data_IF_996893041796
#
_entry.id   IF_996893041796
#
_cell.length_a   1.000
_cell.length_b   1.000
_cell.length_c   1.000
_cell.angle_alpha   90.00
_cell.angle_beta   90.00
_cell.angle_gamma   90.00
#
_symmetry.space_group_name_H-M   'P 1'
#
loop_
_entity.id
_entity.type
_entity.pdbx_description
1 polymer ?
#
# COMPACT_ATOMS: atom_id res chain seq x y z
N UNK A 1 25.60 24.37 -28.47
CA UNK A 1 25.32 23.44 -27.35
C UNK A 1 24.53 24.48 -26.57
N UNK A 2 23.11 23.91 -26.43
CA UNK A 2 21.96 24.44 -25.37
C UNK A 2 21.77 23.77 -24.38
N UNK A 3 22.10 24.32 -23.68
CA UNK A 3 21.55 24.04 -21.88
C UNK A 3 20.25 23.97 -21.82
N UNK A 4 19.42 22.90 -21.30
CA UNK A 4 18.11 22.73 -20.75
C UNK A 4 18.04 23.44 -19.29
N UNK A 5 17.49 24.04 -18.87
CA UNK A 5 16.88 24.84 -17.38
C UNK A 5 15.95 23.56 -17.20
N UNK A 6 15.83 23.01 -15.85
CA UNK A 6 15.08 22.36 -15.24
C UNK A 6 14.05 23.19 -14.77
N UNK A 7 12.51 22.79 -15.31
CA UNK A 7 11.50 23.71 -14.86
C UNK A 7 10.63 23.07 -13.86
N UNK A 8 11.01 23.77 -12.58
CA UNK A 8 10.39 23.03 -11.21
C UNK A 8 9.14 23.81 -11.12
N UNK A 9 7.79 22.80 -11.10
CA UNK A 9 6.75 23.50 -10.94
C UNK A 9 5.90 23.29 -9.40
N UNK A 10 5.65 24.47 -8.96
CA UNK A 10 5.08 25.23 -8.05
C UNK A 10 4.74 24.35 -6.75
N UNK A 11 4.71 24.52 -5.61
CA UNK A 11 3.98 24.18 -4.47
C UNK A 11 2.47 24.94 -4.68
N UNK A 12 1.45 23.78 -3.94
CA UNK A 12 -0.36 24.13 -3.76
C UNK A 12 -0.29 24.38 -2.57
N UNK A 13 -0.97 25.79 -2.23
CA UNK A 13 -0.94 26.34 -0.61
C UNK A 13 -2.41 26.62 -0.89
N UNK A 14 -2.98 26.28 0.19
CA UNK A 14 -4.92 26.05 0.40
C UNK A 14 -4.75 26.88 1.75
N UNK A 15 -4.97 27.97 1.19
CA UNK A 15 -5.69 28.76 2.29
C UNK A 15 -7.23 29.19 1.92
N UNK A 16 -7.84 28.79 2.62
CA UNK A 16 -9.25 29.40 2.72
C UNK A 16 -9.76 29.88 4.66
N UNK A 17 -9.66 31.16 4.77
CA UNK A 17 -9.97 31.85 5.76
C UNK A 17 -11.69 31.65 6.04
N UNK A 18 -11.79 31.31 7.65
CA UNK A 18 -12.66 32.47 8.24
C UNK A 18 -14.51 31.91 7.93
N UNK A 19 -15.04 31.30 8.77
CA UNK A 19 -16.32 31.89 9.36
C UNK A 19 -16.27 31.95 11.21
N UNK A 20 -15.87 32.96 11.65
CA UNK A 20 -16.28 33.28 12.90
C UNK A 20 -17.45 33.92 12.99
N UNK A 21 -18.47 33.98 13.69
CA UNK A 21 -19.77 34.52 14.10
C UNK A 21 -20.10 34.02 15.58
N UNK A 22 -20.05 34.96 16.27
CA UNK A 22 -20.51 34.93 17.26
C UNK A 22 -21.74 35.45 17.82
N UNK A 23 -22.59 35.22 18.63
CA UNK A 23 -23.63 35.27 18.89
C UNK A 23 -25.25 34.58 19.80
N UNK A 24 -24.88 34.58 20.95
CA UNK A 24 -25.78 33.67 22.13
C UNK A 24 -27.43 34.79 21.82
N UNK A 25 -28.23 33.35 21.19
CA UNK A 25 -29.30 33.62 21.82
C UNK A 25 -30.03 32.26 22.16
N UNK A 26 -30.94 32.13 23.47
CA UNK A 26 -31.44 30.84 23.64
C UNK A 26 -33.20 30.78 23.27
N UNK A 27 -33.62 30.11 21.95
CA UNK A 27 -34.74 29.86 21.80
C UNK A 27 -34.87 27.52 21.92
N UNK A 28 -36.17 28.12 22.62
CA UNK A 28 -35.99 26.35 22.50
C UNK A 28 -36.40 25.72 21.13
N UNK A 29 -35.62 24.79 20.73
CA UNK A 29 -35.97 23.65 19.80
C UNK A 29 -36.72 22.34 19.92
N UNK A 30 -37.87 22.37 19.61
CA UNK A 30 -38.73 21.32 19.41
C UNK A 30 -37.60 19.92 19.12
N UNK A 31 -37.89 18.93 19.16
CA UNK A 31 -36.76 17.63 19.11
C UNK A 31 -36.83 17.52 17.50
N UNK A 32 -35.69 18.32 16.76
CA UNK A 32 -35.35 18.45 15.63
C UNK A 32 -34.95 16.44 15.21
N UNK A 33 -35.73 16.68 14.46
CA UNK A 33 -35.48 14.89 13.50
C UNK A 33 -33.88 14.74 13.71
N UNK A 34 -33.47 13.61 13.65
CA UNK A 34 -31.71 13.85 13.86
C UNK A 34 -31.29 14.04 12.44
N UNK A 35 -30.01 15.36 12.44
CA UNK A 35 -29.51 15.65 11.08
C UNK A 35 -29.34 14.23 10.19
N UNK A 36 -29.69 14.47 9.10
CA UNK A 36 -28.95 13.39 8.38
C UNK A 36 -27.62 13.16 8.35
N UNK A 37 -26.99 11.87 8.90
CA UNK A 37 -25.80 11.64 8.90
C UNK A 37 -25.42 11.62 7.60
N UNK A 38 -25.07 13.34 7.24
CA UNK A 38 -23.85 13.19 5.80
C UNK A 38 -22.88 12.01 5.79
N UNK A 39 -22.82 10.87 5.34
CA UNK A 39 -21.57 10.10 5.44
C UNK A 39 -20.80 11.03 4.31
N UNK A 40 -18.94 11.72 5.37
CA UNK A 40 -18.09 12.08 4.64
C UNK A 40 -17.70 11.03 4.04
N UNK A 41 -17.07 12.30 2.54
CA UNK A 41 -17.16 11.71 1.43
C UNK A 41 -15.59 12.03 1.15
N UNK A 42 -14.73 10.73 1.25
CA UNK A 42 -13.49 10.88 1.56
C UNK A 42 -13.06 11.20 -0.38
N UNK A 43 -12.83 12.35 -0.67
CA UNK A 43 -13.15 13.22 -1.86
C UNK A 43 -11.37 12.06 -2.60
N UNK A 44 -10.26 11.88 -2.21
CA UNK A 44 -9.24 11.19 -2.50
C UNK A 44 -9.86 9.60 -3.31
N UNK A 45 -10.41 8.72 -1.93
CA UNK A 45 -10.96 7.48 -2.62
C UNK A 45 -11.78 8.23 -3.56
N UNK A 46 -12.56 8.56 -3.93
CA UNK A 46 -13.64 9.34 -4.83
C UNK A 46 -12.52 9.43 -6.07
N UNK A 47 -11.68 10.67 -6.19
CA UNK A 47 -10.94 10.77 -6.98
C UNK A 47 -10.30 9.16 -7.65
N UNK A 48 -9.91 8.19 -6.92
CA UNK A 48 -9.26 7.54 -7.33
C UNK A 48 -10.16 6.26 -8.17
N UNK A 49 -11.36 6.25 -7.82
CA UNK A 49 -12.62 5.10 -8.58
C UNK A 49 -12.72 6.15 -9.84
N UNK A 50 -12.68 7.41 -10.16
CA UNK A 50 -13.10 8.11 -11.44
C UNK A 50 -12.31 8.52 -11.80
N UNK A 51 -10.85 8.53 -11.69
CA UNK A 51 -9.55 8.88 -12.34
C UNK A 51 -8.80 8.18 -12.90
N UNK A 52 -8.32 7.66 -14.63
CA UNK A 52 -7.88 6.73 -15.40
C UNK A 52 -5.95 6.83 -14.44
N UNK A 53 -5.87 8.41 -14.03
CA UNK A 53 -4.45 8.65 -13.16
C UNK A 53 -4.39 7.99 -12.21
N UNK A 54 -4.82 7.21 -11.29
CA UNK A 54 -5.35 6.33 -10.04
C UNK A 54 -4.45 5.07 -10.71
N UNK A 55 -4.74 4.42 -11.80
CA UNK A 55 -5.20 3.11 -12.30
C UNK A 55 -3.67 3.46 -12.98
N UNK A 56 -3.63 4.75 -13.83
CA UNK A 56 -2.10 4.79 -14.04
C UNK A 56 -0.77 4.78 -13.39
N UNK A 57 -0.95 5.29 -12.21
CA UNK A 57 0.27 5.07 -11.77
C UNK A 57 0.46 3.76 -10.93
N UNK A 58 -0.39 3.32 -10.25
CA UNK A 58 -0.68 1.28 -9.96
C UNK A 58 -0.15 1.44 -10.98
N UNK A 59 -0.19 0.72 -12.20
CA UNK A 59 0.52 0.69 -13.26
C UNK A 59 1.60 0.45 -13.40
N UNK A 60 2.17 1.89 -13.52
CA UNK A 60 3.33 2.17 -13.55
C UNK A 60 4.37 1.86 -12.74
N UNK A 61 3.88 1.76 -11.39
CA UNK A 61 4.82 1.29 -10.29
C UNK A 61 4.75 -0.47 -10.43
N UNK A 62 3.82 -1.25 -10.81
CA UNK A 62 4.14 -2.44 -10.92
C UNK A 62 4.86 -3.24 -12.34
N UNK A 63 4.78 -2.16 -12.96
CA UNK A 63 5.68 -1.98 -14.38
C UNK A 63 7.11 -1.78 -13.99
N UNK A 64 7.53 -0.99 -12.92
CA UNK A 64 8.91 -0.76 -12.29
C UNK A 64 9.58 -2.05 -11.61
N UNK A 65 8.21 -2.39 -10.83
CA UNK A 65 8.70 -3.50 -10.19
C UNK A 65 8.93 -5.06 -10.73
N UNK A 66 8.20 -5.12 -11.89
CA UNK A 66 8.87 -5.90 -12.64
C UNK A 66 9.66 -5.97 -13.66
N UNK A 67 10.39 -4.29 -14.12
CA UNK A 67 11.64 -4.38 -14.54
C UNK A 67 12.52 -4.76 -13.78
N UNK A 68 12.64 -4.28 -12.17
CA UNK A 68 13.44 -4.16 -11.85
C UNK A 68 13.96 -6.02 -10.95
N UNK A 69 12.52 -7.00 -11.04
CA UNK A 69 12.73 -8.33 -11.14
C UNK A 69 13.22 -8.88 -12.20
N UNK A 70 13.18 -8.46 -13.25
CA UNK A 70 13.63 -9.19 -14.57
C UNK A 70 15.01 -8.47 -14.41
N UNK A 71 15.40 -7.36 -14.39
CA UNK A 71 16.97 -6.97 -14.18
C UNK A 71 17.93 -8.04 -13.49
N UNK A 72 17.17 -8.25 -12.33
CA UNK A 72 17.40 -9.19 -11.37
C UNK A 72 17.88 -10.61 -11.87
N UNK A 73 16.78 -11.17 -12.54
CA UNK A 73 17.06 -12.07 -13.25
C UNK A 73 17.97 -12.60 -13.93
N UNK A 74 18.34 -11.53 -14.90
CA UNK A 74 19.55 -10.93 -15.74
C UNK A 74 20.64 -11.13 -15.06
N UNK A 75 20.77 -10.34 -13.73
CA UNK A 75 22.50 -10.35 -13.49
C UNK A 75 22.69 -11.70 -12.78
N UNK A 76 21.85 -12.61 -12.77
CA UNK A 76 21.45 -13.94 -12.10
C UNK A 76 21.24 -13.66 -10.02
N UNK A 77 21.12 -12.44 -9.71
CA UNK A 77 21.03 -11.80 -8.63
C UNK A 77 19.97 -12.62 -7.77
N UNK A 78 18.70 -12.86 -8.47
CA UNK A 78 16.95 -12.92 -8.00
C UNK A 78 17.30 -14.61 -7.07
N UNK A 79 18.01 -15.06 -6.96
CA UNK A 79 17.84 -16.36 -6.48
C UNK A 79 17.91 -16.33 -4.90
N UNK A 80 17.19 -16.82 -4.36
CA UNK A 80 17.02 -16.96 -2.89
C UNK A 80 16.43 -15.65 -2.57
N UNK A 81 15.77 -14.23 -3.10
CA UNK A 81 15.86 -13.07 -2.85
C UNK A 81 14.12 -13.15 -2.41
N UNK A 82 13.49 -12.26 -2.04
CA UNK A 82 12.66 -12.04 -1.43
C UNK A 82 11.75 -10.76 -2.01
N UNK A 83 10.57 -10.80 -2.45
CA UNK A 83 9.63 -9.57 -2.82
C UNK A 83 8.31 -9.41 -1.50
N UNK A 84 8.51 -8.32 -1.04
CA UNK A 84 7.35 -7.77 -0.57
C UNK A 84 6.17 -7.07 -0.53
N UNK A 85 5.05 -7.42 -0.57
CA UNK A 85 3.82 -6.73 -1.26
C UNK A 85 3.01 -6.68 -0.24
N UNK A 86 2.64 -5.59 -0.11
CA UNK A 86 1.25 -5.17 0.66
C UNK A 86 0.04 -6.07 -0.29
N UNK A 87 -0.66 -6.83 0.31
CA UNK A 87 -1.96 -7.49 0.35
C UNK A 87 -3.07 -6.69 -0.13
N UNK A 88 -3.56 -5.75 0.60
CA UNK A 88 -4.97 -5.29 0.84
C UNK A 88 -5.19 -4.54 -0.52
N UNK A 89 -3.92 -3.73 -0.72
CA UNK A 89 -4.09 -2.80 -1.70
C UNK A 89 -3.20 -3.43 -3.19
N UNK A 90 -2.08 -3.60 -2.75
CA UNK A 90 -1.64 -4.10 -4.39
C UNK A 90 -1.87 -5.15 -4.95
N UNK A 91 -2.65 -6.51 -4.29
CA UNK A 91 -3.13 -7.71 -4.74
C UNK A 91 -4.42 -7.75 -5.55
N UNK A 92 -5.84 -7.35 -4.73
CA UNK A 92 -6.67 -7.21 -4.79
C UNK A 92 -6.92 -6.21 -6.50
N UNK A 93 -8.49 -6.49 -7.21
CA UNK A 93 -8.42 -5.72 -8.06
C UNK A 93 -8.81 -3.94 -7.46
N UNK A 94 -8.16 -3.46 -7.99
CA UNK A 94 -8.09 -1.90 -7.76
C UNK A 94 -9.56 -1.43 -7.79
N UNK A 95 -10.12 -1.24 -8.70
CA UNK A 95 -11.47 -0.68 -8.44
C UNK A 95 -12.40 -1.46 -7.80
N UNK A 96 -12.42 -2.49 -7.78
CA UNK A 96 -13.20 -3.24 -6.13
C UNK A 96 -12.65 -2.89 -5.06
N UNK A 97 -11.18 -2.94 -4.65
CA UNK A 97 -10.38 -2.15 -3.68
C UNK A 97 -11.33 -0.61 -3.12
N UNK A 98 -11.03 0.36 -3.92
CA UNK A 98 -11.22 1.46 -4.41
C UNK A 98 -13.01 1.27 -3.57
N UNK A 99 -13.60 1.05 -4.86
CA UNK A 99 -14.78 0.52 -4.29
C UNK A 99 -15.45 0.15 -2.66
N UNK A 100 -15.04 -1.08 -2.32
CA UNK A 100 -15.25 -0.81 -1.11
C UNK A 100 -15.06 -0.25 0.13
N UNK A 101 -13.75 0.37 -0.01
CA UNK A 101 -13.53 1.69 0.74
C UNK A 101 -13.99 2.84 0.63
N UNK A 102 -14.80 2.91 -0.79
CA UNK A 102 -15.67 4.16 -0.69
C UNK A 102 -17.10 3.55 -0.01
N UNK A 103 -17.50 2.42 -0.38
CA UNK A 103 -19.08 2.52 0.31
C UNK A 103 -19.01 1.69 1.71
N UNK A 104 -17.71 0.87 2.13
CA UNK A 104 -17.76 0.57 3.60
C UNK A 104 -17.01 0.97 4.27
N UNK A 105 -15.91 1.41 3.61
CA UNK A 105 -14.93 2.47 4.62
C UNK A 105 -15.71 3.58 5.66
N UNK A 106 -15.48 3.22 6.87
CA UNK A 106 -15.22 3.99 7.97
C UNK A 106 -14.14 3.27 8.83
N UNK A 107 -12.74 4.06 8.74
CA UNK A 107 -11.49 3.29 8.88
C UNK A 107 -11.57 4.12 10.60
N UNK A 108 -12.53 3.38 11.31
CA UNK A 108 -12.58 3.71 12.66
C UNK A 108 -12.91 1.89 13.66
N UNK A 109 -13.46 1.14 12.40
CA UNK A 109 -13.24 -0.18 12.90
C UNK A 109 -12.53 -1.12 12.18
N UNK A 110 -12.54 -1.99 12.75
CA UNK A 110 -11.51 -3.14 12.17
C UNK A 110 -11.60 -3.53 10.60
N UNK A 111 -10.40 -3.39 9.78
CA UNK A 111 -10.47 -3.15 8.67
C UNK A 111 -10.11 -4.75 8.64
N UNK A 112 -10.86 -5.90 8.01
CA UNK A 112 -10.52 -6.90 7.53
C UNK A 112 -9.78 -7.46 6.05
N UNK A 113 -8.56 -7.94 5.77
CA UNK A 113 -8.27 -8.17 4.53
C UNK A 113 -9.07 -9.59 3.80
N UNK A 114 -9.97 -10.16 5.10
CA UNK A 114 -10.86 -10.90 4.52
C UNK A 114 -11.86 -10.43 3.86
N UNK A 115 -12.66 -9.71 4.54
CA UNK A 115 -13.67 -8.94 4.06
C UNK A 115 -13.76 -8.42 2.37
N UNK A 116 -12.30 -7.64 2.14
CA UNK A 116 -11.99 -7.56 0.69
C UNK A 116 -11.80 -8.27 0.27
N UNK A 117 -11.30 -9.31 0.52
CA UNK A 117 -11.06 -10.29 -0.61
C UNK A 117 -12.33 -11.27 -0.78
N UNK A 118 -13.38 -11.55 0.04
CA UNK A 118 -14.51 -11.80 -0.32
C UNK A 118 -15.21 -10.71 -1.19
N UNK A 119 -15.41 -9.84 -0.95
CA UNK A 119 -16.14 -8.54 -2.03
C UNK A 119 -15.27 -8.17 -3.50
N UNK A 120 -14.14 -8.86 -3.33
CA UNK A 120 -13.84 -9.09 -4.81
C UNK A 120 -13.88 -10.03 -5.02
N UNK A 121 -14.12 -10.95 -4.40
CA UNK A 121 -14.37 -12.32 -4.86
C UNK A 121 -13.42 -13.25 -5.67
N UNK A 122 -12.06 -13.06 -4.82
CA UNK A 122 -10.90 -13.69 -5.07
C UNK A 122 -10.49 -12.88 -6.28
N UNK A 123 -10.62 -11.71 -7.06
CA UNK A 123 -10.12 -11.15 -8.44
C UNK A 123 -8.63 -10.28 -8.01
N UNK A 124 -7.57 -11.09 -8.02
CA UNK A 124 -6.83 -10.31 -8.43
C UNK A 124 -6.39 -9.65 -9.11
N UNK A 125 -4.87 -8.41 -9.14
CA UNK A 125 -4.59 -7.61 -9.91
C UNK A 125 -4.08 -8.20 -10.92
N UNK A 126 -4.48 -8.22 -12.80
CA UNK A 126 -3.71 -9.12 -13.63
C UNK A 126 -2.02 -8.64 -13.30
N UNK A 127 -1.69 -7.30 -12.87
CA UNK A 127 -0.29 -6.80 -12.78
C UNK A 127 0.32 -7.36 -11.67
N UNK A 128 -0.13 -7.47 -10.66
CA UNK A 128 0.20 -8.10 -9.97
C UNK A 128 0.17 -9.64 -10.07
N UNK A 129 -0.28 -10.45 -10.58
CA UNK A 129 -0.61 -11.91 -10.74
C UNK A 129 1.16 -12.35 -11.63
N UNK A 130 0.88 -11.26 -12.80
CA UNK A 130 2.17 -11.14 -13.86
C UNK A 130 3.81 -11.26 -13.05
N UNK A 131 3.72 -9.98 -11.56
CA UNK A 131 4.70 -9.90 -10.78
C UNK A 131 4.84 -11.27 -10.11
N UNK A 132 4.03 -11.71 -9.61
CA UNK A 132 4.19 -13.05 -8.62
C UNK A 132 4.56 -14.21 -9.58
N UNK A 133 4.20 -14.56 -10.88
CA UNK A 133 4.57 -15.15 -11.54
C UNK A 133 5.95 -15.00 -12.18
N UNK A 134 6.50 -13.82 -12.18
CA UNK A 134 7.96 -13.86 -12.53
C UNK A 134 8.95 -13.97 -10.84
N UNK A 135 8.41 -13.71 -10.15
CA UNK A 135 9.10 -13.61 -9.11
C UNK A 135 9.38 -15.59 -9.05
N UNK A 136 8.24 -16.30 -9.22
CA UNK A 136 8.39 -17.62 -9.43
C UNK A 136 9.57 -18.16 -10.20
N UNK A 137 9.50 -17.89 -11.58
CA UNK A 137 10.51 -17.84 -12.50
C UNK A 137 11.80 -17.77 -12.26
N UNK A 138 11.61 -16.78 -11.48
CA UNK A 138 13.35 -16.04 -10.61
C UNK A 138 13.63 -16.35 -9.94
N UNK A 139 13.14 -17.68 -9.08
CA UNK A 139 13.62 -18.33 -7.77
C UNK A 139 13.60 -17.65 -6.78
N UNK A 140 12.26 -16.13 -6.52
CA UNK A 140 12.28 -15.30 -5.48
C UNK A 140 11.27 -15.81 -4.64
N UNK A 141 11.13 -15.36 -3.69
CA UNK A 141 10.06 -15.80 -2.17
C UNK A 141 8.99 -14.10 -2.96
N UNK A 142 7.57 -14.84 -2.64
CA UNK A 142 7.00 -13.43 -2.70
C UNK A 142 6.12 -13.41 -0.94
N UNK A 143 6.55 -12.53 -0.45
CA UNK A 143 6.68 -12.36 1.45
C UNK A 143 4.67 -11.18 0.60
N UNK A 144 4.09 -11.73 1.14
CA UNK A 144 2.99 -11.03 1.77
C UNK A 144 3.25 -10.32 3.13
N UNK A 145 2.83 -8.74 2.85
CA UNK A 145 3.15 -7.60 4.02
C UNK A 145 1.43 -7.89 4.59
N UNK A 146 1.58 -8.89 5.20
CA UNK A 146 0.34 -8.97 5.92
C UNK A 146 0.64 -10.47 7.27
N UNK A 147 0.02 -10.72 8.40
CA UNK A 147 0.10 -11.61 9.18
C UNK A 147 -0.59 -12.88 8.86
N UNK A 148 0.03 -14.26 9.34
CA UNK A 148 -0.82 -15.30 8.88
C UNK A 148 -1.55 -15.29 8.67
N UNK A 149 -2.59 -15.21 9.89
CA UNK A 149 -3.93 -15.18 9.76
C UNK A 149 -4.30 -14.80 8.79
N UNK A 150 -4.18 -13.50 8.33
CA UNK A 150 -4.90 -12.73 7.61
C UNK A 150 -5.25 -13.10 6.04
N UNK A 151 -3.31 -13.38 6.08
CA UNK A 151 -2.88 -14.26 5.07
C UNK A 151 -3.40 -15.38 4.21
N UNK A 152 -3.86 -16.14 5.08
CA UNK A 152 -3.81 -17.81 4.83
C UNK A 152 -4.70 -18.06 3.78
N UNK A 153 -6.10 -17.89 3.59
CA UNK A 153 -6.58 -17.79 2.94
C UNK A 153 -6.21 -16.90 0.83
N UNK A 154 -5.89 -16.07 1.19
CA UNK A 154 -4.69 -15.56 -0.25
C UNK A 154 -3.98 -16.64 -0.36
N UNK A 155 -3.07 -17.11 0.61
CA UNK A 155 -2.09 -18.36 0.37
C UNK A 155 -2.74 -19.57 -0.15
N UNK A 156 -3.80 -20.35 0.54
CA UNK A 156 -4.33 -21.28 -0.04
C UNK A 156 -5.19 -21.45 -1.65
N UNK A 157 -5.70 -19.69 -1.92
CA UNK A 157 -6.23 -19.81 -3.35
C UNK A 157 -4.61 -19.43 -4.37
N UNK A 158 -3.94 -18.74 -3.53
CA UNK A 158 -2.73 -18.75 -5.03
C UNK A 158 -2.13 -19.58 -5.09
N UNK A 159 -2.09 -20.77 -4.28
CA UNK A 159 -1.88 -22.24 -4.02
C UNK A 159 -2.44 -23.15 -5.37
N UNK A 160 -3.73 -23.01 -4.91
CA UNK A 160 -4.68 -23.52 -6.42
C UNK A 160 -4.27 -23.13 -7.43
N UNK A 161 -3.49 -21.76 -7.90
CA UNK A 161 -3.08 -21.90 -9.14
C UNK A 161 -1.75 -21.91 -9.43
N UNK A 162 -0.93 -22.89 -8.75
CA UNK A 162 0.82 -23.18 -8.17
C UNK A 162 1.39 -21.73 -8.33
N UNK A 163 0.97 -20.67 -7.41
CA UNK A 163 1.60 -19.94 -6.75
C UNK A 163 1.84 -20.16 -5.70
N UNK A 164 3.14 -19.67 -5.32
CA UNK A 164 3.62 -20.01 -3.51
C UNK A 164 3.77 -18.96 -2.81
N UNK A 165 3.11 -18.19 -2.41
CA UNK A 165 3.41 -17.19 -1.70
C UNK A 165 3.47 -17.38 0.09
N UNK A 166 4.35 -15.98 0.73
CA UNK A 166 4.33 -16.75 2.20
C UNK A 166 3.81 -15.36 2.96
N UNK A 167 3.16 -15.92 4.23
CA UNK A 167 2.77 -14.87 4.78
C UNK A 167 4.37 -13.55 5.46
N UNK A 168 3.66 -12.33 6.24
CA UNK A 168 5.00 -12.40 7.28
C UNK A 168 4.82 -12.81 8.60
N UNK A 169 5.71 -13.57 8.87
CA UNK A 169 5.82 -14.57 9.75
C UNK A 169 6.35 -13.71 11.26
N UNK A 170 5.79 -14.42 12.35
CA UNK A 170 6.24 -13.98 13.41
C UNK A 170 6.93 -15.16 14.31
N UNK A 171 7.74 -15.35 14.88
CA UNK A 171 8.08 -15.83 15.67
C UNK A 171 8.47 -16.04 17.13
N UNK A 172 7.08 -15.96 17.77
CA UNK A 172 6.71 -15.79 19.19
C UNK A 172 5.40 -15.51 19.06
N UNK A 173 4.88 -15.10 20.55
CA UNK A 173 3.38 -14.83 20.54
C UNK A 173 2.72 -13.90 20.04
N UNK A 174 1.14 -14.37 19.40
CA UNK A 174 0.35 -13.65 18.50
C UNK A 174 0.98 -11.68 19.42
N UNK A 175 1.39 -10.56 18.64
CA UNK A 175 0.92 -9.42 18.79
C UNK A 175 0.40 -8.62 17.65
N UNK A 176 -0.88 -8.26 17.71
CA UNK A 176 -1.71 -7.50 16.46
C UNK A 176 -0.85 -5.87 16.09
N UNK A 177 -0.86 -6.49 14.98
CA UNK A 177 -0.33 -4.93 14.14
C UNK A 177 0.31 -4.54 13.18
N UNK A 178 1.29 -4.05 12.47
CA UNK A 178 2.24 -3.64 11.65
C UNK A 178 3.76 -4.50 12.04
N UNK A 179 4.13 -5.18 13.49
CA UNK A 179 5.07 -5.31 13.93
C UNK A 179 5.38 -6.76 13.12
N UNK A 180 4.48 -7.78 12.99
CA UNK A 180 4.98 -8.61 12.09
C UNK A 180 5.49 -8.63 10.98
N UNK A 181 4.66 -7.78 10.11
CA UNK A 181 5.25 -7.32 8.83
C UNK A 181 7.12 -6.96 9.00
N UNK A 182 7.23 -5.65 9.48
CA UNK A 182 8.68 -5.35 10.18
C UNK A 182 9.53 -6.31 10.96
N UNK A 183 9.05 -7.67 11.22
CA UNK A 183 10.02 -8.18 12.18
C UNK A 183 10.69 -9.32 10.69
N UNK A 184 9.50 -9.79 9.68
CA UNK A 184 9.69 -10.14 8.81
C UNK A 184 10.70 -10.14 7.90
N UNK A 185 10.44 -8.49 7.30
CA UNK A 185 11.32 -7.62 6.87
C UNK A 185 12.67 -7.55 6.98
N UNK A 186 12.90 -7.59 8.51
CA UNK A 186 14.10 -7.10 9.06
C UNK A 186 15.12 -8.18 8.67
N UNK A 187 14.38 -9.79 9.51
CA UNK A 187 15.36 -10.67 8.71
C UNK A 187 15.76 -11.50 7.84
N UNK A 188 14.48 -10.77 6.82
CA UNK A 188 15.37 -10.93 5.15
C UNK A 188 16.02 -10.16 4.94
N UNK A 189 16.25 -8.40 5.54
CA UNK A 189 17.12 -7.77 5.32
C UNK A 189 18.54 -7.72 5.82
N UNK A 190 18.76 -8.57 7.28
CA UNK A 190 19.85 -9.19 8.00
C UNK A 190 20.51 -9.89 6.86
N UNK A 191 19.77 -11.21 6.30
CA UNK A 191 20.33 -11.80 5.15
C UNK A 191 20.13 -11.29 3.79
N UNK A 192 20.44 -10.04 3.57
CA UNK A 192 20.65 -9.93 2.15
C UNK A 192 19.97 -10.09 1.25
N UNK A 193 18.51 -10.51 1.58
CA UNK A 193 17.24 -11.15 1.25
C UNK A 193 16.25 -10.43 0.54
N UNK A 194 16.17 -9.10 1.07
CA UNK A 194 15.35 -8.32 0.34
C UNK A 194 15.71 -7.68 -1.00
N UNK A 195 14.78 -7.96 -1.95
CA UNK A 195 14.99 -7.82 -3.37
C UNK A 195 13.95 -6.08 -3.85
N UNK A 196 12.51 -6.49 -3.24
CA UNK A 196 12.21 -5.18 -3.54
C UNK A 196 11.05 -5.35 -2.09
N UNK A 197 10.14 -3.93 -1.64
CA UNK A 197 8.89 -3.92 -1.19
C UNK A 197 7.82 -2.81 -1.76
N UNK A 198 6.48 -3.54 -2.12
CA UNK A 198 6.28 -2.62 -2.62
C UNK A 198 4.95 -2.78 -1.49
N UNK A 199 4.81 -1.29 -1.06
CA UNK A 199 3.75 -0.83 -0.16
C UNK A 199 3.42 0.59 -0.82
N UNK A 200 1.92 0.62 0.41
CA UNK A 200 0.99 1.65 -0.36
C UNK A 200 1.75 2.44 1.50
N UNK A 201 2.19 2.37 2.22
CA UNK A 201 2.77 3.23 3.43
C UNK A 201 4.15 2.80 4.24
N UNK A 202 4.79 3.77 4.42
CA UNK A 202 5.86 3.83 4.61
C UNK A 202 6.16 3.35 5.61
N UNK A 203 5.66 3.21 6.45
CA UNK A 203 5.50 2.81 8.38
C UNK A 203 5.22 1.46 7.79
N UNK A 204 4.66 0.55 6.94
CA UNK A 204 5.51 -1.01 6.08
C UNK A 204 6.57 -1.12 6.02
N UNK A 205 7.38 -0.23 5.60
CA UNK A 205 9.01 -0.48 5.18
C UNK A 205 9.62 0.04 6.18
N UNK A 206 9.60 0.04 7.65
CA UNK A 206 10.00 0.76 8.32
C UNK A 206 11.70 0.42 8.38
N UNK A 207 12.10 -0.84 8.22
CA UNK A 207 13.95 -1.47 8.00
C UNK A 207 14.56 -0.05 6.66
N UNK A 208 13.49 -0.15 5.71
CA UNK A 208 13.96 0.88 4.64
C UNK A 208 13.89 2.29 4.81
N UNK A 209 13.31 2.44 5.31
CA UNK A 209 12.35 3.77 5.95
C UNK A 209 13.13 4.39 7.04
N UNK A 210 13.42 3.71 8.27
CA UNK A 210 13.88 4.23 9.53
C UNK A 210 14.99 4.06 10.20
N UNK A 211 15.83 3.13 9.11
CA UNK A 211 17.33 2.47 9.58
C UNK A 211 18.29 3.56 10.43
N UNK A 212 18.20 4.79 10.48
CA UNK A 212 18.44 5.84 11.69
C UNK A 212 17.89 6.62 12.94
N UNK A 213 16.68 5.86 13.40
CA UNK A 213 16.13 6.34 14.47
C UNK A 213 15.00 7.84 14.53
N UNK A 214 14.65 7.96 15.65
CA UNK A 214 13.72 9.41 15.62
C UNK A 214 14.13 11.09 15.09
N UNK A 215 15.35 10.46 14.50
CA UNK A 215 15.99 12.25 14.10
C UNK A 215 16.21 12.00 12.43
N UNK A 216 14.32 12.55 12.06
CA UNK A 216 14.35 13.00 11.13
C UNK A 216 14.27 11.72 9.74
N UNK A 217 12.83 11.97 9.14
CA UNK A 217 12.60 10.98 7.79
C UNK A 217 13.46 12.48 6.86
N UNK A 218 14.84 11.56 6.42
CA UNK A 218 15.41 12.35 5.67
C UNK A 218 14.57 11.95 4.12
N UNK A 219 14.15 12.65 3.14
CA UNK A 219 13.66 12.89 2.21
C UNK A 219 14.06 12.20 1.01
N UNK A 220 15.58 12.90 1.09
CA UNK A 220 17.10 12.56 0.60
C UNK A 220 17.71 11.55 0.53
N UNK A 221 17.62 10.70 1.70
CA UNK A 221 18.07 9.22 1.90
C UNK A 221 17.10 8.83 1.42
N UNK A 222 15.77 8.47 1.59
CA UNK A 222 14.89 7.62 0.69
C UNK A 222 14.78 7.91 -0.87
N UNK A 223 15.12 8.94 -1.68
CA UNK A 223 15.35 9.43 -2.82
C UNK A 223 16.59 7.99 -3.43
N UNK A 224 17.62 8.03 -2.74
CA UNK A 224 18.30 6.71 -3.06
C UNK A 224 17.75 5.01 -3.18
N UNK A 225 16.91 4.67 -2.62
CA UNK A 225 16.06 3.19 -2.32
C UNK A 225 14.87 3.42 -3.23
N UNK A 226 14.13 4.75 -3.31
CA UNK A 226 13.07 4.79 -4.06
C UNK A 226 12.73 4.44 -5.57
N UNK A 227 12.02 3.52 -5.87
CA UNK A 227 12.36 2.81 -7.16
C UNK A 227 13.41 1.84 -7.42
N UNK A 228 14.17 1.62 -7.02
CA UNK A 228 15.03 0.66 -6.46
C UNK A 228 15.09 -0.52 -5.86
N UNK A 229 14.75 0.04 -4.48
CA UNK A 229 14.07 -1.40 -3.49
C UNK A 229 12.50 -1.52 -2.51
N UNK A 230 12.41 0.14 -3.03
CA UNK A 230 11.47 0.43 -2.40
C UNK A 230 10.39 0.93 -3.41
N UNK A 231 9.36 0.80 -3.82
CA UNK A 231 8.05 0.99 -4.77
C UNK A 231 7.01 1.44 -3.82
N UNK A 232 6.48 2.70 -4.08
CA UNK A 232 5.25 3.52 -2.57
C UNK A 232 4.38 3.28 -3.76
N UNK A 233 3.04 3.06 -3.94
CA UNK A 233 1.76 2.90 -4.10
C UNK A 233 0.72 4.21 -3.28
N UNK A 234 0.28 5.12 -4.24
CA UNK A 234 -0.44 5.95 -3.83
C UNK A 234 -2.09 4.99 -2.78
N UNK A 235 -1.88 5.71 -1.86
CA UNK A 235 -3.00 5.07 -0.84
C UNK A 235 -4.15 6.33 -0.69
N UNK A 236 -5.41 6.04 -1.49
CA UNK A 236 -6.12 7.52 -0.83
C UNK A 236 -7.23 7.02 0.20
N UNK A 237 -6.86 6.06 0.64
CA UNK A 237 -7.76 5.18 1.83
C UNK A 237 -7.30 5.95 3.25
N UNK A 238 -6.26 5.57 3.15
CA UNK A 238 -5.79 6.31 4.44
C UNK A 238 -5.16 7.16 4.11
N UNK A 239 -5.33 8.43 5.60
CA UNK A 239 -4.67 10.05 5.57
C UNK A 239 -3.88 9.73 6.85
#
# INVERSE_FOLDING_TARGET
MIKMKLHITAALIISALALASCGTQKEAAEAAAPAPVVKEVNEALNWSVKNAEARYLYSQNMRIASDRVRSMMNSGESMGQAVFIDAAFLLFNQNMTYEYFVNFGSIGDEFSIGELRGYCSNQYEPAAMELIHMCREAGMEVILMSPEKDAMDIMQDLQKQDLQVFPSMMTGQPQYGKYAENITMREYASGNRVALVLTSSLGEASELTLSRGLQGFELNEMYKSFGDRLILFPNPAFN
#
